data_IF_182619871560
#
_entry.id   IF_182619871560
#
_cell.length_a   1.000
_cell.length_b   1.000
_cell.length_c   1.000
_cell.angle_alpha   90.00
_cell.angle_beta   90.00
_cell.angle_gamma   90.00
#
_symmetry.space_group_name_H-M   'P 1'
#
loop_
_entity.id
_entity.type
_entity.pdbx_description
1 polymer ?
#
# COMPACT_ATOMS: atom_id res chain seq x y z
N UNK A 1 -5.89 8.35 3.31
CA UNK A 1 -6.29 7.39 2.30
C UNK A 1 -7.44 7.68 1.12
N UNK A 2 -7.28 7.17 -0.61
CA UNK A 2 -8.10 7.88 -1.11
C UNK A 2 -8.91 6.43 -1.32
N UNK A 3 -10.70 6.62 -1.61
CA UNK A 3 -11.32 6.08 -1.99
C UNK A 3 -12.56 5.90 -2.74
N UNK A 4 -13.07 4.96 -3.46
CA UNK A 4 -14.21 5.12 -4.00
C UNK A 4 -14.98 4.26 -4.09
N UNK A 5 -16.86 4.44 -4.05
CA UNK A 5 -17.99 3.22 -3.78
C UNK A 5 -18.55 3.61 -4.94
N UNK A 6 -18.95 2.25 -5.51
CA UNK A 6 -19.40 1.64 -6.00
C UNK A 6 -20.26 0.81 -5.88
N UNK A 7 -21.84 0.23 -6.98
CA UNK A 7 -22.39 -0.59 -6.90
C UNK A 7 -21.35 -1.91 -7.96
N UNK A 8 -21.42 -3.13 -7.73
CA UNK A 8 -20.88 -4.15 -7.97
C UNK A 8 -21.82 -5.24 -8.12
N UNK A 9 -22.67 -5.53 -8.83
CA UNK A 9 -23.30 -6.69 -9.15
C UNK A 9 -24.77 -6.82 -7.92
N UNK A 10 -25.19 -5.57 -7.39
CA UNK A 10 -26.19 -5.55 -5.99
C UNK A 10 -25.38 -5.06 -5.00
N UNK A 11 -24.13 -4.77 -4.63
CA UNK A 11 -23.59 -5.19 -3.81
C UNK A 11 -22.30 -3.77 -3.55
N UNK A 12 -22.86 -3.07 -2.36
CA UNK A 12 -21.84 -2.16 -2.48
C UNK A 12 -20.61 -1.92 -2.02
N UNK A 13 -19.39 -1.99 -2.51
CA UNK A 13 -18.08 -1.88 -2.65
C UNK A 13 -17.39 -0.80 -2.78
N UNK A 14 -16.45 -0.79 -1.51
CA UNK A 14 -16.04 0.46 -1.47
C UNK A 14 -13.88 0.15 -1.82
N UNK A 15 -13.44 0.65 -2.62
CA UNK A 15 -12.20 0.59 -2.85
C UNK A 15 -11.22 1.54 -2.60
N UNK A 16 -9.92 1.45 -1.58
CA UNK A 16 -9.12 1.99 -1.41
C UNK A 16 -8.09 2.16 -2.81
N UNK A 17 -7.61 3.45 -3.49
CA UNK A 17 -6.74 3.34 -4.29
C UNK A 17 -5.20 3.87 -4.02
N UNK A 18 -4.41 2.70 -4.54
CA UNK A 18 -3.01 2.62 -4.02
C UNK A 18 -1.97 3.00 -5.15
N UNK A 19 -1.12 3.94 -4.79
CA UNK A 19 -0.25 4.39 -6.05
C UNK A 19 0.83 2.91 -5.90
N UNK A 20 1.20 2.57 -7.47
CA UNK A 20 2.63 2.38 -7.62
C UNK A 20 3.38 2.16 -8.85
N UNK A 21 4.12 1.46 -9.67
CA UNK A 21 4.73 2.10 -10.49
C UNK A 21 5.25 0.12 -10.61
N UNK A 22 5.21 0.10 -12.25
CA UNK A 22 4.87 -0.96 -13.31
C UNK A 22 6.49 -1.08 -13.55
N UNK A 23 7.47 -2.49 -13.41
CA UNK A 23 8.40 -2.18 -14.41
C UNK A 23 8.74 -1.75 -15.62
N UNK A 24 10.10 -0.69 -15.67
CA UNK A 24 9.64 0.11 -16.97
C UNK A 24 8.94 1.66 -17.08
N UNK A 25 8.53 2.06 -15.44
CA UNK A 25 7.74 3.03 -15.22
C UNK A 25 6.50 3.21 -15.49
N UNK A 26 6.17 4.19 -15.28
CA UNK A 26 4.42 4.72 -15.74
C UNK A 26 3.52 4.73 -13.99
N UNK A 27 2.57 4.91 -14.10
CA UNK A 27 1.92 4.56 -12.81
C UNK A 27 0.74 3.51 -13.17
N UNK A 28 0.76 2.57 -12.18
CA UNK A 28 0.25 1.50 -11.74
C UNK A 28 -0.55 2.03 -10.67
N UNK A 29 -1.95 1.96 -10.61
CA UNK A 29 -3.46 1.99 -9.31
C UNK A 29 -3.91 0.50 -9.13
N UNK A 30 -3.47 0.45 -7.83
CA UNK A 30 -3.73 -0.74 -7.07
C UNK A 30 -5.42 -0.75 -6.43
N UNK A 31 -5.91 -1.57 -6.63
CA UNK A 31 -7.45 -1.28 -5.88
C UNK A 31 -7.49 -2.38 -4.97
N UNK A 32 -7.66 -2.04 -3.50
CA UNK A 32 -7.61 -2.48 -1.98
C UNK A 32 -9.01 -3.17 -1.64
N UNK A 33 -9.52 -3.78 -1.08
CA UNK A 33 -11.18 -4.08 -0.92
C UNK A 33 -10.76 -3.29 0.63
N UNK A 34 -11.80 -1.88 0.51
CA UNK A 34 -11.95 -1.62 2.05
C UNK A 34 -13.36 -1.07 2.40
N UNK A 35 -14.00 -2.34 1.97
CA UNK A 35 -15.49 -2.50 2.25
C UNK A 35 -15.78 -2.50 3.63
N UNK A 36 -15.44 -3.57 4.50
CA UNK A 36 -15.58 -3.70 5.52
C UNK A 36 -14.40 -4.24 6.38
N UNK A 37 -13.86 -3.18 7.58
CA UNK A 37 -12.94 -3.35 8.35
C UNK A 37 -12.82 -4.43 9.04
N UNK A 38 -14.32 -5.32 9.73
CA UNK A 38 -14.14 -5.74 10.12
C UNK A 38 -14.17 -7.85 9.51
N UNK A 39 -13.78 -7.45 8.15
CA UNK A 39 -13.87 -8.74 7.45
C UNK A 39 -12.27 -9.07 7.24
N UNK A 40 -12.01 -10.33 7.25
CA UNK A 40 -10.78 -11.21 6.34
C UNK A 40 -10.06 -10.08 5.58
N UNK A 41 -11.12 -10.01 4.41
CA UNK A 41 -11.03 -9.32 3.03
C UNK A 41 -10.46 -7.97 3.36
N UNK A 42 -10.54 -7.31 4.27
CA UNK A 42 -10.39 -5.64 4.72
C UNK A 42 -8.71 -5.55 3.90
N UNK A 43 -8.72 -4.64 3.48
CA UNK A 43 -7.51 -4.38 2.67
C UNK A 43 -6.49 -5.13 1.91
N UNK A 44 -7.37 -6.58 1.55
CA UNK A 44 -7.31 -7.57 0.21
C UNK A 44 -7.17 -6.63 -1.23
N UNK A 45 -6.18 -7.47 -2.10
CA UNK A 45 -6.04 -7.14 -3.67
C UNK A 45 -7.12 -7.36 -4.18
N UNK A 46 -7.82 -6.68 -4.54
CA UNK A 46 -9.30 -6.39 -5.30
C UNK A 46 -8.81 -7.09 -6.49
N UNK A 47 -8.05 -5.88 -7.28
CA UNK A 47 -7.51 -5.59 -8.95
C UNK A 47 -6.55 -4.86 -9.36
N UNK A 48 -6.77 -4.25 -9.88
CA UNK A 48 -5.21 -3.06 -10.59
C UNK A 48 -6.14 -2.60 -11.85
N UNK A 49 -6.67 -1.43 -11.62
CA UNK A 49 -7.11 -0.31 -12.36
C UNK A 49 -6.77 0.03 -13.72
N UNK A 50 -5.10 -0.14 -13.65
CA UNK A 50 -4.45 0.00 -14.75
C UNK A 50 -3.60 -1.20 -15.47
N UNK A 51 -3.59 -1.14 -17.11
CA UNK A 51 -2.64 -2.06 -17.82
C UNK A 51 -1.31 -1.44 -18.32
N UNK A 52 -0.79 -2.40 -18.25
CA UNK A 52 0.80 -2.03 -18.72
C UNK A 52 0.87 -2.08 -20.09
N UNK A 53 0.72 -1.05 -21.03
CA UNK A 53 0.06 -1.33 -22.60
C UNK A 53 1.38 -1.05 -23.06
N UNK A 54 2.33 -1.65 -24.11
CA UNK A 54 3.35 -1.11 -24.93
C UNK A 54 2.95 0.10 -25.68
N UNK A 55 1.65 -0.12 -26.66
CA UNK A 55 1.21 1.41 -27.64
C UNK A 55 0.54 2.43 -26.50
N UNK A 56 0.72 2.51 -25.16
CA UNK A 56 0.36 3.39 -24.62
C UNK A 56 1.69 4.22 -23.85
N UNK A 57 2.68 3.54 -23.89
CA UNK A 57 3.77 4.09 -22.72
C UNK A 57 3.98 5.07 -23.01
N UNK A 58 4.16 5.92 -24.18
CA UNK A 58 4.60 7.06 -23.98
C UNK A 58 3.73 7.95 -23.17
N UNK A 59 2.29 7.84 -23.43
CA UNK A 59 1.27 8.74 -22.80
C UNK A 59 1.39 8.37 -21.30
N UNK A 60 1.73 7.21 -20.75
CA UNK A 60 1.52 6.98 -19.94
C UNK A 60 2.25 7.34 -18.92
N UNK A 61 3.75 8.36 -19.59
CA UNK A 61 4.47 8.80 -18.86
C UNK A 61 4.34 9.65 -18.25
N UNK A 62 3.49 10.61 -18.93
CA UNK A 62 2.92 12.21 -18.29
C UNK A 62 2.14 11.63 -16.75
N UNK A 63 1.90 12.71 -16.38
CA UNK A 63 1.58 12.38 -15.23
C UNK A 63 0.40 12.22 -14.90
N UNK A 64 0.18 11.45 -13.84
CA UNK A 64 -1.43 10.59 -13.83
C UNK A 64 -1.97 9.95 -15.18
N UNK A 65 -1.42 9.59 -16.04
CA UNK A 65 -1.43 9.19 -16.98
C UNK A 65 -2.14 7.69 -17.22
N UNK A 66 -2.98 6.93 -17.36
CA UNK A 66 -3.11 5.68 -17.49
C UNK A 66 -4.14 5.11 -18.46
N UNK A 67 -3.61 3.65 -18.54
CA UNK A 67 -4.38 3.06 -19.46
C UNK A 67 -5.13 1.86 -18.74
N UNK A 68 -6.65 1.83 -18.62
CA UNK A 68 -7.34 1.51 -18.20
C UNK A 68 -7.39 0.12 -18.34
N UNK A 69 -7.48 -0.96 -17.40
CA UNK A 69 -7.31 -2.57 -18.08
C UNK A 69 -8.33 -2.72 -18.29
N UNK A 70 -9.11 -3.68 -19.36
CA UNK A 70 -9.83 -4.25 -20.36
C UNK A 70 -10.95 -4.98 -19.13
N UNK A 71 -10.51 -5.49 -18.08
CA UNK A 71 -11.29 -6.19 -16.95
C UNK A 71 -12.13 -5.31 -16.63
N UNK A 72 -11.42 -4.22 -15.75
CA UNK A 72 -12.35 -3.02 -15.17
C UNK A 72 -13.67 -2.88 -15.46
N UNK A 73 -14.80 -2.87 -14.61
CA UNK A 73 -15.63 -2.77 -14.78
C UNK A 73 -16.49 -1.71 -15.10
N UNK A 74 -17.48 -0.85 -16.02
CA UNK A 74 -17.02 -0.07 -16.43
C UNK A 74 -18.03 1.31 -15.26
N UNK A 75 -19.12 0.32 -14.54
CA UNK A 75 -19.56 0.81 -13.15
C UNK A 75 -18.02 1.46 -12.28
N UNK A 76 -17.03 0.86 -12.18
CA UNK A 76 -16.11 1.20 -11.44
C UNK A 76 -15.19 2.79 -11.76
N UNK A 77 -15.78 2.58 -13.24
CA UNK A 77 -15.19 3.96 -14.09
C UNK A 77 -16.28 5.24 -14.26
N UNK A 78 -17.51 4.94 -14.07
CA UNK A 78 -18.63 6.13 -13.78
C UNK A 78 -18.31 6.72 -12.14
N UNK A 79 -18.05 5.57 -11.76
CA UNK A 79 -17.69 5.95 -9.89
C UNK A 79 -16.20 6.75 -10.06
N UNK A 80 -15.84 6.55 -10.62
CA UNK A 80 -14.60 7.20 -10.80
C UNK A 80 -14.39 8.49 -11.06
N UNK A 81 -15.15 8.47 -11.88
CA UNK A 81 -15.38 10.04 -12.78
C UNK A 81 -16.28 10.83 -12.34
N UNK A 82 -17.42 10.49 -11.59
CA UNK A 82 -18.10 10.73 -10.68
C UNK A 82 -17.43 11.30 -9.67
N UNK A 83 -17.28 11.16 -8.77
CA UNK A 83 -16.17 11.16 -7.86
C UNK A 83 -15.05 12.50 -8.29
N UNK A 84 -14.86 12.74 -9.35
CA UNK A 84 -13.44 13.41 -10.15
C UNK A 84 -12.19 12.67 -9.73
N UNK A 85 -11.88 11.82 -9.23
CA UNK A 85 -10.86 11.19 -9.05
C UNK A 85 -9.88 10.55 -10.66
N UNK A 86 -10.90 10.16 -11.32
CA UNK A 86 -10.29 9.91 -12.85
C UNK A 86 -11.29 11.23 -13.90
N UNK A 87 -10.59 10.94 -14.95
CA UNK A 87 -10.72 12.00 -16.46
C UNK A 87 -10.72 11.43 -17.42
N UNK A 88 -11.45 10.85 -18.23
CA UNK A 88 -11.47 10.20 -19.43
C UNK A 88 -10.83 10.90 -20.41
N UNK A 89 -9.94 10.17 -21.50
CA UNK A 89 -9.27 10.87 -22.46
C UNK A 89 -10.74 10.07 -23.72
N UNK A 90 -10.75 10.78 -24.71
CA UNK A 90 -11.75 10.65 -25.56
C UNK A 90 -11.02 9.43 -27.01
N UNK A 91 -9.82 8.52 -26.03
CA UNK A 91 -9.25 7.94 -27.14
C UNK A 91 -9.26 6.44 -26.11
N UNK A 92 -8.43 5.51 -27.17
CA UNK A 92 -7.89 4.07 -26.48
C UNK A 92 -6.95 3.42 -27.27
N UNK A 93 -6.43 2.89 -26.82
CA UNK A 93 -4.75 2.26 -27.39
C UNK A 93 -5.73 0.85 -27.80
N UNK A 94 -5.26 -0.18 -28.55
CA UNK A 94 -5.43 -1.55 -28.59
C UNK A 94 -3.81 -1.94 -28.72
N UNK A 95 -4.34 -3.61 -27.93
CA UNK A 95 -3.45 -4.55 -28.06
C UNK A 95 -4.17 -5.72 -28.05
N UNK A 96 -3.37 -6.09 -28.81
CA UNK A 96 -4.41 -7.22 -29.69
C UNK A 96 -5.58 -7.39 -29.56
N UNK A 97 -6.33 -8.05 -29.41
CA UNK A 97 -7.78 -7.92 -29.35
C UNK A 97 -8.56 -6.87 -28.20
N UNK A 98 -7.67 -6.73 -27.91
CA UNK A 98 -7.99 -5.54 -26.21
C UNK A 98 -8.35 -4.35 -26.80
N UNK A 99 -9.45 -3.34 -25.96
CA UNK A 99 -8.94 -1.91 -25.94
C UNK A 99 -8.94 -1.25 -24.91
N UNK A 100 -8.23 -0.85 -24.57
CA UNK A 100 -7.76 -0.30 -23.38
C UNK A 100 -8.16 1.53 -23.20
N UNK A 101 -9.01 2.09 -22.22
CA UNK A 101 -9.23 3.42 -22.43
C UNK A 101 -7.92 3.97 -21.49
N UNK A 102 -8.04 5.49 -22.31
CA UNK A 102 -7.24 6.26 -21.57
C UNK A 102 -7.86 7.35 -20.88
N UNK A 103 -7.17 7.47 -19.50
CA UNK A 103 -7.78 8.47 -18.64
C UNK A 103 -6.35 9.25 -18.03
N UNK A 104 -6.59 10.21 -17.35
CA UNK A 104 -6.15 10.81 -15.92
C UNK A 104 -6.28 11.21 -14.91
N UNK A 105 -5.45 10.38 -14.02
CA UNK A 105 -5.96 10.46 -12.63
C UNK A 105 -5.68 11.80 -12.11
N UNK A 106 -6.90 12.25 -11.34
CA UNK A 106 -6.56 13.56 -10.94
C UNK A 106 -5.61 14.37 -9.81
N UNK A 107 -5.05 14.95 -10.07
CA UNK A 107 -3.32 15.94 -9.19
C UNK A 107 -4.34 15.28 -8.00
N UNK A 108 -5.20 15.99 -7.39
CA UNK A 108 -5.54 15.59 -5.36
C UNK A 108 -5.63 14.45 -5.38
N UNK A 109 -6.22 13.41 -6.66
CA UNK A 109 -6.04 12.12 -6.06
C UNK A 109 -4.33 11.56 -5.94
N UNK A 110 -3.76 11.94 -7.27
CA UNK A 110 -2.42 11.52 -7.26
C UNK A 110 -2.00 11.73 -5.85
N UNK A 111 -1.94 13.03 -5.48
CA UNK A 111 -1.38 13.66 -4.18
C UNK A 111 -1.69 12.68 -2.47
N UNK A 112 -3.15 12.59 -3.03
CA UNK A 112 -3.78 11.59 -1.69
C UNK A 112 -3.37 10.34 -1.55
N UNK A 113 -2.95 9.81 -2.66
CA UNK A 113 -2.29 7.80 -2.86
C UNK A 113 -1.58 7.98 -2.33
N UNK A 114 -1.27 6.71 -1.30
CA UNK A 114 0.34 6.38 -0.91
C UNK A 114 0.19 5.44 -1.70
N UNK A 115 1.83 4.70 -1.04
CA UNK A 115 2.54 3.30 -1.83
C UNK A 115 1.70 2.29 -0.96
N UNK A 116 1.45 1.23 -0.95
CA UNK A 116 0.79 0.22 -1.08
C UNK A 116 1.24 -0.39 0.83
N UNK A 117 2.15 0.09 1.00
CA UNK A 117 2.58 -0.26 2.69
C UNK A 117 2.16 0.85 3.59
N UNK A 118 2.36 2.25 2.73
CA UNK A 118 1.59 3.37 3.55
C UNK A 118 0.52 3.21 4.10
N UNK A 119 0.03 2.73 3.03
CA UNK A 119 -2.01 2.56 2.82
C UNK A 119 -2.28 1.52 3.55
N UNK A 120 -1.19 0.32 3.58
CA UNK A 120 -2.04 -0.63 4.83
C UNK A 120 -1.43 -0.17 6.28
N UNK A 121 -0.41 0.37 6.74
CA UNK A 121 -0.10 0.91 8.10
C UNK A 121 -1.29 2.22 8.15
N UNK A 122 -1.39 2.37 7.27
CA UNK A 122 -2.99 4.05 7.73
C UNK A 122 -4.10 3.26 8.08
N UNK A 123 -4.57 1.77 7.47
CA UNK A 123 -5.16 1.24 7.51
C UNK A 123 -5.63 0.43 8.76
N UNK A 124 -4.52 -0.84 9.08
CA UNK A 124 -4.62 -1.60 9.82
C UNK A 124 -3.30 -1.20 11.30
N UNK A 125 -2.38 -0.17 11.25
CA UNK A 125 -1.62 -0.20 11.71
C UNK A 125 -0.41 -0.49 11.50
N UNK A 126 0.76 -0.35 12.40
CA UNK A 126 1.92 -0.47 12.23
C UNK A 126 2.27 -1.25 13.12
N UNK A 127 2.67 -2.03 13.31
CA UNK A 127 3.59 -3.58 14.22
C UNK A 127 4.80 -3.01 14.63
N UNK A 128 5.43 -3.49 15.97
CA UNK A 128 6.88 -2.84 16.09
C UNK A 128 7.73 -4.30 16.65
N UNK A 129 8.91 -4.35 16.00
CA UNK A 129 9.31 -5.67 15.95
C UNK A 129 10.95 -5.49 16.59
N UNK A 130 11.33 -6.20 17.51
CA UNK A 130 12.89 -6.31 17.71
C UNK A 130 13.41 -7.02 17.13
N UNK A 131 14.24 -6.97 16.41
CA UNK A 131 15.19 -7.88 15.89
C UNK A 131 17.00 -7.77 16.62
N UNK A 132 17.00 -8.97 17.23
CA UNK A 132 18.96 -9.21 17.44
C UNK A 132 19.57 -10.42 17.26
N UNK A 133 20.85 -9.85 17.48
CA UNK A 133 21.51 -11.20 17.63
C UNK A 133 22.42 -11.29 18.83
N UNK A 134 22.47 -12.62 19.20
CA UNK A 134 23.28 -12.69 20.48
C UNK A 134 23.91 -13.65 20.67
N UNK A 135 25.19 -13.94 20.92
CA UNK A 135 25.61 -15.31 21.03
C UNK A 135 25.73 -16.14 20.20
N UNK A 136 25.41 -15.09 18.49
CA UNK A 136 25.38 -15.86 17.34
C UNK A 136 24.67 -16.51 16.84
N UNK A 137 23.49 -16.32 17.97
CA UNK A 137 22.07 -16.71 17.38
C UNK A 137 21.60 -15.26 17.21
N UNK A 138 20.20 -15.66 15.97
CA UNK A 138 19.93 -14.02 15.83
C UNK A 138 18.10 -14.50 15.60
N UNK A 139 17.31 -13.45 15.74
CA UNK A 139 15.94 -13.56 15.59
C UNK A 139 15.19 -12.13 15.56
N UNK A 140 14.19 -12.60 15.40
CA UNK A 140 13.14 -11.18 15.87
C UNK A 140 11.97 -11.28 16.02
N UNK A 141 11.25 -10.70 17.21
CA UNK A 141 9.90 -10.46 17.74
C UNK A 141 8.57 -9.53 17.64
N UNK A 142 7.57 -9.85 17.61
CA UNK A 142 6.86 -8.73 17.68
C UNK A 142 6.77 -8.54 19.12
N UNK A 143 6.71 -6.92 19.23
CA UNK A 143 5.76 -5.91 20.44
C UNK A 143 4.50 -5.71 20.76
N UNK A 144 4.13 -5.53 19.52
CA UNK A 144 3.01 -5.30 18.94
C UNK A 144 2.48 -4.35 17.60
N UNK A 145 1.41 -4.52 18.07
CA UNK A 145 0.65 -3.43 16.60
C UNK A 145 -0.37 -1.84 17.09
N UNK A 146 -0.15 -0.93 16.67
CA UNK A 146 -1.05 0.19 16.96
C UNK A 146 -0.92 1.00 15.81
N UNK A 147 -2.35 2.09 15.72
CA UNK A 147 -2.54 2.86 14.69
C UNK A 147 -1.58 3.67 14.44
N UNK A 148 -0.76 4.27 13.40
CA UNK A 148 0.78 4.74 12.94
C UNK A 148 -0.12 6.38 13.69
N UNK A 149 1.12 6.91 14.23
CA UNK A 149 1.32 8.14 14.91
C UNK A 149 0.59 8.26 16.28
N UNK A 150 -0.10 7.13 17.12
CA UNK A 150 -1.08 6.94 18.13
C UNK A 150 0.33 7.20 19.32
N UNK A 151 -0.78 7.09 20.38
CA UNK A 151 0.50 7.27 21.79
C UNK A 151 0.51 5.99 22.33
N UNK A 152 -0.52 5.14 21.61
CA UNK A 152 -0.36 3.63 22.03
C UNK A 152 0.62 3.22 21.16
N UNK A 153 0.97 3.39 19.90
CA UNK A 153 2.24 3.41 19.15
C UNK A 153 3.62 3.52 19.70
N UNK A 154 3.50 4.97 20.39
CA UNK A 154 4.65 5.35 20.75
C UNK A 154 5.29 4.55 22.59
N UNK A 155 4.25 3.92 22.90
CA UNK A 155 4.67 2.86 24.24
C UNK A 155 4.97 1.85 23.16
N UNK A 156 4.46 1.11 22.56
CA UNK A 156 5.03 -0.24 21.99
C UNK A 156 6.43 0.14 21.68
N UNK A 157 7.38 1.39 21.15
CA UNK A 157 8.15 1.77 20.60
C UNK A 157 9.12 1.82 22.04
N UNK A 158 8.64 2.47 22.76
CA UNK A 158 9.11 2.57 24.20
C UNK A 158 9.59 1.25 24.67
N UNK A 159 8.71 -0.24 24.82
CA UNK A 159 8.62 -1.01 25.50
C UNK A 159 10.01 -1.94 24.83
N UNK A 160 9.76 -1.82 23.39
CA UNK A 160 10.34 -2.12 21.91
C UNK A 160 12.17 -1.56 22.97
N UNK A 161 12.32 -0.67 22.97
CA UNK A 161 13.49 -0.08 23.24
C UNK A 161 13.91 -1.06 24.31
N UNK A 162 13.36 -0.56 25.22
CA UNK A 162 13.99 -1.18 27.18
C UNK A 162 14.65 -2.56 26.67
N UNK A 163 13.76 -3.80 25.43
CA UNK A 163 14.12 -4.94 25.57
C UNK A 163 15.30 -5.35 24.73
N UNK A 164 15.56 -3.94 23.82
CA UNK A 164 16.82 -3.91 22.99
C UNK A 164 17.35 -3.61 23.86
N UNK A 165 17.90 -2.87 24.51
CA UNK A 165 18.81 -2.04 25.29
C UNK A 165 19.03 -3.67 26.41
N UNK A 166 18.51 -4.17 26.80
CA UNK A 166 18.22 -5.46 27.80
C UNK A 166 19.04 -6.39 27.28
N UNK A 167 19.03 -6.53 25.80
CA UNK A 167 19.53 -7.73 24.40
C UNK A 167 20.79 -7.16 24.33
N UNK A 168 21.58 -5.76 24.16
CA UNK A 168 22.31 -5.63 24.03
C UNK A 168 23.61 -5.61 25.10
N UNK A 169 22.95 -5.22 26.41
CA UNK A 169 23.49 -5.44 27.65
C UNK A 169 24.43 -6.93 27.88
N UNK A 170 23.30 -8.35 27.52
CA UNK A 170 23.37 -9.31 27.11
C UNK A 170 24.46 -10.10 26.46
N UNK A 171 24.75 -8.85 25.77
CA UNK A 171 26.16 -8.83 24.57
C UNK A 171 25.77 -8.98 23.26
N UNK A 172 25.65 -8.33 21.94
CA UNK A 172 25.42 -8.74 20.57
C UNK A 172 24.83 -7.36 20.39
N UNK A 173 23.41 -7.33 19.34
CA UNK A 173 23.26 -5.85 19.06
C UNK A 173 21.41 -6.62 19.04
N UNK A 174 20.84 -5.27 19.10
CA UNK A 174 19.00 -5.19 19.17
C UNK A 174 19.05 -3.93 18.37
N UNK A 175 18.11 -4.23 17.03
CA UNK A 175 17.12 -3.06 16.72
C UNK A 175 15.30 -2.88 16.69
N UNK A 176 15.27 -1.77 17.14
CA UNK A 176 13.45 -1.47 17.13
C UNK A 176 13.18 -1.52 15.67
N UNK A 177 12.19 -2.00 14.67
CA UNK A 177 11.61 -1.95 13.59
C UNK A 177 10.76 -1.57 13.21
N UNK A 178 9.83 -0.76 12.91
CA UNK A 178 8.19 -0.47 12.72
C UNK A 178 7.91 -0.31 11.19
N UNK A 179 6.73 -0.98 10.67
CA UNK A 179 6.25 -1.52 9.30
C UNK A 179 4.75 -1.82 9.61
N UNK A 180 4.09 -2.06 8.33
CA UNK A 180 3.24 -3.42 8.09
C UNK A 180 3.79 -4.75 7.76
N UNK A 181 2.87 -5.54 8.66
CA UNK A 181 3.52 -6.79 8.20
C UNK A 181 3.79 -7.33 10.08
N UNK A 182 4.52 -8.97 10.09
CA UNK A 182 4.88 -9.95 10.74
C UNK A 182 6.34 -9.44 11.06
N UNK A 183 7.14 -10.38 11.81
CA UNK A 183 8.41 -10.15 12.18
C UNK A 183 9.19 -10.83 11.42
N UNK A 184 8.35 -11.63 10.25
CA UNK A 184 9.25 -12.48 9.28
C UNK A 184 9.18 -11.43 8.21
N UNK A 185 8.11 -10.33 7.81
CA UNK A 185 7.90 -9.29 6.69
C UNK A 185 8.49 -8.22 7.11
N UNK A 186 8.72 -7.69 8.63
CA UNK A 186 9.14 -6.37 8.84
C UNK A 186 10.49 -6.76 9.21
N UNK A 187 11.74 -7.05 8.26
CA UNK A 187 13.28 -6.75 8.62
C UNK A 187 13.64 -6.08 8.02
N UNK A 188 14.94 -6.28 7.49
CA UNK A 188 15.83 -4.97 7.24
C UNK A 188 15.78 -4.32 5.76
N UNK A 189 14.53 -4.36 5.22
CA UNK A 189 14.58 -4.07 3.77
C UNK A 189 13.17 -3.60 4.27
N UNK A 190 11.98 -4.02 4.55
CA UNK A 190 11.04 -3.19 4.75
C UNK A 190 10.58 -2.47 6.25
N UNK A 191 11.40 -2.58 6.80
CA UNK A 191 10.76 -2.05 8.19
C UNK A 191 11.73 -0.59 9.11
N UNK A 192 10.80 0.32 9.05
CA UNK A 192 11.95 1.68 9.71
C UNK A 192 12.78 1.36 10.81
N UNK A 193 13.89 1.10 10.51
CA UNK A 193 14.74 1.62 12.07
C UNK A 193 14.30 2.58 12.61
N UNK A 194 13.75 2.66 13.72
CA UNK A 194 13.93 3.75 14.99
C UNK A 194 14.86 3.73 16.31
N UNK A 195 15.35 2.71 16.40
CA UNK A 195 16.33 2.76 17.27
C UNK A 195 17.35 1.29 17.40
N UNK A 196 18.14 1.50 17.61
CA UNK A 196 19.72 0.67 17.55
C UNK A 196 20.50 0.87 18.63
N UNK A 197 20.90 -0.37 19.40
CA UNK A 197 21.59 -0.54 20.97
C UNK A 197 22.35 -2.13 20.51
N UNK A 198 24.01 -1.54 20.77
CA UNK A 198 25.02 -2.41 20.91
C UNK A 198 26.22 -2.09 20.67
#
# INVERSE_FOLDING_TARGET
>A
MVTVEFDSMGEAVRLALVAGEYVGGGLAVLLLDATDPRSEGYMAGWGVLTANVPSAAEWCRGHGNIAIDAAVPAALIEALEAAGLLRMAVRSVASGMARYPLATVAGHALDGMGGLSETLEEALGSTVVVEYESGGDGGAFEVGTAPAGSAALERLIAAARSEADALAVAGGWAAVRVGFGDAETIDCETGRTVYVAG
#
